data_IF_478286650802
#
_entry.id   IF_478286650802
#
_cell.length_a   1.000
_cell.length_b   1.000
_cell.length_c   1.000
_cell.angle_alpha   90.00
_cell.angle_beta   90.00
_cell.angle_gamma   90.00
#
_symmetry.space_group_name_H-M   'P 1'
#
loop_
_entity.id
_entity.type
_entity.pdbx_description
1 polymer ?
#
# COMPACT_ATOMS: atom_id res chain seq x y z
N UNK A 1 1.66 21.89 20.41
CA UNK A 1 3.41 22.09 20.76
C UNK A 1 4.19 21.03 19.62
N UNK A 2 4.72 21.68 18.61
CA UNK A 2 5.35 20.28 17.60
C UNK A 2 6.16 19.20 18.53
N UNK A 3 6.62 17.75 18.30
CA UNK A 3 7.39 17.07 18.55
C UNK A 3 9.13 16.86 17.59
N UNK A 4 9.33 17.94 17.34
CA UNK A 4 10.87 18.00 16.09
C UNK A 4 11.86 18.07 17.60
N UNK A 5 11.76 18.97 18.59
CA UNK A 5 12.65 18.55 19.38
C UNK A 5 12.78 17.39 19.82
N UNK A 6 11.83 16.00 20.50
CA UNK A 6 12.10 15.31 20.88
C UNK A 6 12.53 14.12 20.01
N UNK A 7 11.99 14.06 18.75
CA UNK A 7 12.66 13.37 17.53
C UNK A 7 14.07 13.77 17.34
N UNK A 8 14.76 14.91 17.22
CA UNK A 8 15.93 15.44 17.23
C UNK A 8 16.81 14.28 18.44
N UNK A 9 16.14 14.95 19.40
CA UNK A 9 16.96 14.52 20.76
C UNK A 9 16.91 12.45 21.08
N UNK A 10 15.66 12.28 20.60
CA UNK A 10 15.84 10.55 20.30
C UNK A 10 17.00 9.95 19.60
N UNK A 11 17.32 10.96 18.48
CA UNK A 11 18.35 10.50 17.84
C UNK A 11 20.08 11.10 18.22
N UNK A 12 20.28 11.80 19.10
CA UNK A 12 21.02 12.05 19.96
C UNK A 12 22.01 13.41 19.16
N UNK A 13 20.90 13.92 18.20
CA UNK A 13 21.31 15.29 17.04
C UNK A 13 21.36 16.69 18.24
N UNK A 14 22.17 17.60 17.42
CA UNK A 14 22.47 18.80 18.00
C UNK A 14 21.15 19.30 17.04
N UNK A 15 20.75 20.73 17.55
CA UNK A 15 20.11 21.81 15.97
C UNK A 15 20.74 21.88 15.03
N UNK A 16 22.47 21.91 14.97
CA UNK A 16 23.06 22.18 13.62
C UNK A 16 23.21 21.31 13.04
N UNK A 17 23.11 19.76 13.45
CA UNK A 17 23.19 18.26 12.67
C UNK A 17 22.48 18.35 12.04
N UNK A 18 21.03 18.59 12.77
CA UNK A 18 19.21 18.79 11.97
C UNK A 18 19.70 19.70 11.09
N UNK A 19 19.96 20.77 11.25
CA UNK A 19 19.82 22.25 10.18
C UNK A 19 21.12 21.75 9.23
N UNK A 20 22.14 20.88 9.07
CA UNK A 20 22.85 20.59 8.27
C UNK A 20 22.39 19.17 7.14
N UNK A 21 21.59 18.28 7.61
CA UNK A 21 20.56 17.45 7.28
C UNK A 21 19.61 18.17 6.29
N UNK A 22 19.00 18.96 6.85
CA UNK A 22 17.53 19.60 6.37
C UNK A 22 18.37 20.58 5.24
N UNK A 23 19.66 21.36 5.83
CA UNK A 23 20.08 22.46 4.63
C UNK A 23 19.12 23.89 4.37
N UNK A 24 19.73 23.26 6.46
CA UNK A 24 19.02 25.14 6.86
C UNK A 24 19.97 25.62 7.97
N UNK A 25 19.81 26.69 8.64
CA UNK A 25 20.93 27.53 9.83
C UNK A 25 20.20 26.51 10.63
N UNK A 26 21.21 26.52 11.90
CA UNK A 26 20.56 25.98 13.44
C UNK A 26 19.53 26.80 13.60
N UNK A 27 19.45 28.16 13.63
CA UNK A 27 18.49 29.37 14.26
C UNK A 27 17.48 29.06 13.49
N UNK A 28 16.99 28.23 12.53
CA UNK A 28 15.93 28.21 11.76
C UNK A 28 15.50 27.03 12.32
N UNK A 29 16.08 26.17 12.82
CA UNK A 29 15.93 25.05 13.59
C UNK A 29 15.04 25.08 15.01
N UNK A 30 15.92 26.07 15.46
CA UNK A 30 15.51 26.45 17.23
C UNK A 30 14.42 27.17 16.62
N UNK A 31 14.22 27.93 15.91
CA UNK A 31 12.72 28.38 15.41
C UNK A 31 11.65 27.47 14.97
N UNK A 32 11.57 26.56 14.50
CA UNK A 32 10.51 25.53 13.91
C UNK A 32 10.37 24.16 15.52
N UNK A 33 11.20 24.05 16.39
CA UNK A 33 11.05 23.59 17.31
C UNK A 33 10.48 23.95 18.19
N UNK A 34 10.46 25.86 18.80
CA UNK A 34 9.71 26.73 19.40
C UNK A 34 8.61 26.91 19.15
N UNK A 35 8.12 26.45 17.73
CA UNK A 35 6.80 26.91 16.82
C UNK A 35 6.62 28.19 16.81
N UNK A 36 7.89 29.07 16.83
CA UNK A 36 7.94 30.45 15.90
C UNK A 36 7.65 30.78 14.72
N UNK A 37 8.01 29.59 13.76
CA UNK A 37 7.89 30.18 12.62
C UNK A 37 7.27 28.28 11.97
N UNK A 38 6.22 28.67 10.80
CA UNK A 38 5.52 27.30 10.62
C UNK A 38 6.87 26.40 9.90
N UNK A 39 6.97 25.37 9.61
CA UNK A 39 8.08 24.53 8.52
C UNK A 39 7.65 24.08 7.39
N UNK A 40 8.43 25.27 6.56
CA UNK A 40 7.46 24.84 5.42
C UNK A 40 7.64 23.09 4.89
N UNK A 41 7.33 23.52 3.75
CA UNK A 41 6.26 21.83 3.17
C UNK A 41 7.91 21.03 2.99
N UNK A 42 8.91 21.96 2.06
CA UNK A 42 9.84 20.85 1.75
C UNK A 42 10.39 20.81 2.72
N UNK A 43 10.90 21.32 3.73
CA UNK A 43 11.82 20.48 5.15
C UNK A 43 10.51 19.69 5.86
N UNK A 44 9.33 19.93 6.01
CA UNK A 44 8.43 19.31 6.15
C UNK A 44 8.54 17.79 6.21
N UNK A 45 8.31 17.58 4.66
CA UNK A 45 8.67 16.60 3.57
C UNK A 45 9.83 15.57 4.48
N UNK A 46 11.06 16.31 3.68
CA UNK A 46 12.29 15.77 4.57
C UNK A 46 12.18 15.20 6.09
N UNK A 47 12.03 15.82 6.70
CA UNK A 47 11.50 15.39 8.02
C UNK A 47 10.48 14.19 8.45
N UNK A 48 9.87 14.11 7.87
CA UNK A 48 9.02 12.93 7.74
C UNK A 48 10.17 11.18 7.17
N UNK A 49 10.04 11.91 6.19
CA UNK A 49 11.30 10.92 5.35
C UNK A 49 12.60 10.33 6.33
N UNK A 50 13.50 11.47 6.88
CA UNK A 50 14.15 11.09 7.72
C UNK A 50 13.93 10.65 9.64
N UNK A 51 12.63 11.25 9.87
CA UNK A 51 12.51 10.44 11.35
C UNK A 51 11.63 9.49 10.89
N UNK A 52 10.95 9.22 9.59
CA UNK A 52 10.13 7.88 9.52
C UNK A 52 8.82 7.82 10.24
N UNK A 53 8.66 8.79 10.16
CA UNK A 53 6.91 9.48 10.81
C UNK A 53 5.75 10.54 10.24
N UNK A 54 5.08 10.45 10.33
CA UNK A 54 3.96 11.31 9.50
C UNK A 54 4.14 12.51 10.41
N UNK A 55 3.37 13.81 9.21
CA UNK A 55 3.46 15.29 9.09
C UNK A 55 3.22 15.31 10.64
N UNK A 56 1.88 14.92 10.73
CA UNK A 56 0.80 15.19 11.42
C UNK A 56 1.92 15.15 12.90
N UNK A 57 2.48 13.82 13.20
CA UNK A 57 2.84 13.12 14.20
C UNK A 57 3.82 14.35 14.64
N UNK A 58 4.61 15.12 13.74
CA UNK A 58 5.98 16.18 13.84
C UNK A 58 5.36 17.35 14.29
N UNK A 59 3.89 17.75 13.71
CA UNK A 59 3.44 18.97 14.01
C UNK A 59 2.54 18.33 15.21
N UNK A 60 2.55 17.66 15.88
CA UNK A 60 2.17 17.19 17.36
C UNK A 60 0.34 17.36 17.34
N UNK A 61 -0.19 17.40 16.21
CA UNK A 61 -1.72 17.26 15.46
C UNK A 61 -2.23 16.25 15.95
N UNK A 62 -1.60 15.22 15.91
CA UNK A 62 -1.58 13.74 15.86
C UNK A 62 -1.68 13.18 17.18
N UNK A 63 -2.30 12.25 18.08
CA UNK A 63 -1.69 10.70 19.10
C UNK A 63 -0.90 9.83 18.36
N UNK A 64 -0.70 9.99 17.31
CA UNK A 64 -0.49 8.80 16.14
C UNK A 64 1.00 8.37 16.23
N UNK A 65 1.47 6.85 16.76
CA UNK A 65 2.64 6.68 17.01
C UNK A 65 4.19 6.60 15.84
N UNK A 66 4.88 6.58 16.05
CA UNK A 66 6.07 6.92 14.40
C UNK A 66 5.94 5.55 13.68
N UNK A 67 5.89 5.57 12.59
CA UNK A 67 5.96 4.41 12.06
C UNK A 67 6.78 3.26 11.66
N UNK A 68 7.76 3.32 12.57
CA UNK A 68 9.12 2.62 12.44
C UNK A 68 8.57 1.89 13.51
N UNK A 69 7.56 1.55 14.35
CA UNK A 69 7.40 0.50 15.25
C UNK A 69 6.44 -1.03 14.69
N UNK A 70 6.70 -0.70 13.79
CA UNK A 70 5.88 -2.14 13.03
C UNK A 70 6.71 -2.81 12.34
N UNK A 71 8.13 -3.04 13.00
CA UNK A 71 8.68 -4.31 12.92
C UNK A 71 8.75 -5.48 14.12
N UNK A 72 8.19 -5.32 14.82
CA UNK A 72 7.44 -6.30 16.25
C UNK A 72 6.25 -7.22 15.52
N UNK A 73 6.41 -8.41 14.97
CA UNK A 73 5.30 -8.95 14.77
C UNK A 73 4.27 -9.16 16.08
N UNK A 74 3.34 -8.04 15.85
CA UNK A 74 2.16 -8.08 16.62
C UNK A 74 1.72 -9.36 16.70
N UNK A 75 0.79 -10.03 17.53
CA UNK A 75 0.36 -10.81 17.59
C UNK A 75 -1.15 -10.45 16.68
N UNK A 76 -1.97 -11.15 16.78
CA UNK A 76 -3.27 -10.61 15.76
C UNK A 76 -3.93 -9.76 16.97
N UNK A 77 -3.71 -8.37 16.53
CA UNK A 77 -4.65 -7.55 17.43
C UNK A 77 -6.15 -7.97 17.93
N UNK A 78 -6.61 -8.41 18.99
CA UNK A 78 -8.14 -8.22 19.14
C UNK A 78 -8.89 -7.06 18.90
N UNK A 79 -9.28 -7.20 17.44
CA UNK A 79 -10.01 -6.49 16.69
C UNK A 79 -10.12 -6.47 15.45
N UNK A 80 -9.02 -6.92 15.03
CA UNK A 80 -8.52 -7.32 13.53
C UNK A 80 -9.65 -7.81 12.63
N UNK A 81 -9.79 -7.19 11.73
CA UNK A 81 -10.68 -7.38 10.93
C UNK A 81 -10.59 -8.58 9.82
N UNK A 82 -11.18 -9.25 9.48
CA UNK A 82 -10.69 -10.43 9.47
C UNK A 82 -11.79 -10.45 7.98
N UNK A 83 -10.94 -10.99 6.95
CA UNK A 83 -10.81 -10.84 5.46
C UNK A 83 -10.69 -12.06 4.73
N UNK A 84 -11.54 -12.43 4.34
CA UNK A 84 -11.52 -13.61 3.16
C UNK A 84 -10.28 -14.17 2.45
N UNK A 85 -10.05 -15.17 2.41
CA UNK A 85 -8.89 -15.83 1.08
C UNK A 85 -9.52 -16.74 0.51
N UNK A 86 -9.66 -15.93 -0.82
CA UNK A 86 -10.34 -16.86 -1.84
C UNK A 86 -9.71 -17.38 -2.48
N UNK A 87 -9.67 -18.98 -2.49
CA UNK A 87 -8.30 -20.15 -3.00
C UNK A 87 -9.14 -20.24 -4.69
N UNK A 88 -9.35 -21.19 -5.47
CA UNK A 88 -9.23 -21.48 -6.38
C UNK A 88 -10.89 -21.31 -7.20
N UNK A 89 -10.92 -20.39 -7.69
CA UNK A 89 -12.34 -20.05 -8.48
C UNK A 89 -12.50 -21.15 -9.41
N UNK A 90 -14.12 -21.82 -9.20
CA UNK A 90 -13.89 -22.67 -10.53
C UNK A 90 -15.20 -22.36 -11.26
N UNK A 91 -14.32 -22.49 -12.50
CA UNK A 91 -15.36 -21.90 -13.65
C UNK A 91 -17.39 -22.42 -13.42
N UNK A 92 -18.04 -21.39 -13.51
CA UNK A 92 -19.37 -21.78 -13.21
C UNK A 92 -20.34 -21.21 -12.01
N UNK A 93 -19.31 -21.04 -11.39
CA UNK A 93 -19.41 -20.20 -9.60
C UNK A 93 -19.23 -18.91 -9.52
N UNK A 94 -20.10 -17.91 -8.60
CA UNK A 94 -19.63 -16.86 -8.46
C UNK A 94 -17.99 -16.79 -7.75
N UNK A 95 -17.42 -15.79 -7.73
CA UNK A 95 -15.93 -15.95 -7.22
C UNK A 95 -15.70 -15.89 -5.78
N UNK A 96 -17.12 -15.22 -5.67
CA UNK A 96 -17.16 -15.26 -3.44
C UNK A 96 -18.60 -15.90 -3.33
N UNK A 97 -18.22 -17.33 -4.16
CA UNK A 97 -19.41 -18.31 -3.18
C UNK A 97 -18.32 -18.72 -2.01
N UNK A 98 -19.61 -19.20 -0.92
CA UNK A 98 -18.60 -19.52 0.63
C UNK A 98 -17.56 -20.81 -0.06
N UNK A 99 -18.00 -21.58 -1.08
CA UNK A 99 -17.48 -22.58 -1.44
C UNK A 99 -15.59 -22.07 -2.09
N UNK A 100 -15.45 -21.11 -2.17
CA UNK A 100 -14.12 -20.68 -2.50
C UNK A 100 -13.30 -19.86 -1.63
N UNK A 101 -14.12 -19.43 -0.21
CA UNK A 101 -13.68 -19.37 0.91
C UNK A 101 -12.38 -20.13 1.60
N UNK A 102 -11.96 -20.48 1.15
CA UNK A 102 -9.99 -21.35 2.01
C UNK A 102 -10.59 -21.26 3.70
N UNK A 103 -10.20 -19.80 3.86
CA UNK A 103 -9.79 -19.06 5.30
C UNK A 103 -10.00 -17.52 5.92
N UNK A 104 -9.98 -17.29 6.77
CA UNK A 104 -10.12 -15.72 7.03
C UNK A 104 -8.86 -15.46 7.63
N UNK A 105 -8.05 -14.39 6.92
CA UNK A 105 -6.86 -13.63 7.70
C UNK A 105 -6.85 -12.42 8.13
N UNK A 106 -6.12 -12.09 9.04
CA UNK A 106 -6.39 -10.84 9.57
C UNK A 106 -6.11 -9.89 8.92
N UNK A 107 -6.75 -8.58 8.47
CA UNK A 107 -6.37 -7.28 7.51
C UNK A 107 -5.06 -6.74 8.18
N UNK A 108 -4.44 -5.63 7.89
CA UNK A 108 -3.71 -4.76 7.57
C UNK A 108 -4.64 -3.89 8.88
N UNK A 109 -3.54 -3.06 9.13
CA UNK A 109 -4.32 -2.23 10.35
C UNK A 109 -4.59 -0.94 9.74
N UNK A 110 -5.11 -0.79 8.17
CA UNK A 110 -5.69 0.04 7.59
C UNK A 110 -6.93 -0.22 7.55
N UNK A 111 -8.31 0.72 7.28
CA UNK A 111 -9.40 0.92 7.24
C UNK A 111 -9.80 0.51 5.93
N UNK A 112 -9.89 -0.89 6.06
CA UNK A 112 -10.21 -1.62 4.34
C UNK A 112 -11.81 -1.23 4.47
N UNK A 113 -12.34 -1.34 3.44
CA UNK A 113 -13.59 -1.40 2.71
C UNK A 113 -14.57 -2.71 2.96
N UNK A 114 -15.73 -3.13 3.54
CA UNK A 114 -15.60 -4.75 4.11
C UNK A 114 -15.94 -5.61 2.81
N UNK A 115 -15.51 -4.79 1.44
CA UNK A 115 -15.74 -5.63 0.43
C UNK A 115 -13.74 -5.84 -0.32
N UNK A 116 -13.38 -6.59 0.98
CA UNK A 116 -11.92 -6.64 0.53
C UNK A 116 -12.01 -8.27 0.70
N UNK A 117 -10.99 -8.90 -0.09
CA UNK A 117 -10.41 -10.20 -0.59
C UNK A 117 -9.25 -10.22 -0.34
N UNK A 118 -8.42 -12.08 -0.16
CA UNK A 118 -7.26 -11.94 -0.11
C UNK A 118 -7.28 -13.20 -1.50
N UNK A 119 -6.48 -13.37 -1.87
CA UNK A 119 -6.15 -14.28 -2.99
C UNK A 119 -4.48 -14.39 -3.39
N UNK A 120 -4.07 -15.44 -3.35
CA UNK A 120 -3.12 -16.36 -3.73
C UNK A 120 -2.34 -16.25 -5.07
N UNK A 121 -1.46 -15.60 -5.22
CA UNK A 121 -0.86 -15.46 -6.27
C UNK A 121 0.07 -16.58 -7.32
N UNK A 122 -0.47 -17.10 -8.60
CA UNK A 122 0.34 -18.06 -8.72
C UNK A 122 0.79 -17.32 -10.28
N UNK A 123 1.85 -18.32 -10.72
CA UNK A 123 2.93 -17.53 -11.52
C UNK A 123 3.51 -16.27 -11.56
N UNK A 124 4.44 -15.99 -12.44
CA UNK A 124 5.69 -15.06 -12.24
C UNK A 124 5.41 -13.85 -13.17
N UNK A 125 3.92 -13.57 -13.45
CA UNK A 125 4.00 -12.63 -14.62
C UNK A 125 3.77 -10.66 -14.00
N UNK A 126 3.87 -11.12 -12.98
CA UNK A 126 4.58 -9.75 -11.96
C UNK A 126 5.47 -9.72 -11.23
N UNK A 127 6.40 -10.41 -11.71
CA UNK A 127 7.12 -10.15 -10.79
C UNK A 127 8.48 -8.87 -10.69
N UNK A 128 8.40 -8.33 -11.84
CA UNK A 128 9.03 -6.96 -11.47
C UNK A 128 8.16 -5.91 -10.94
N UNK A 129 7.00 -6.12 -10.49
CA UNK A 129 6.14 -4.89 -9.34
C UNK A 129 6.45 -5.98 -8.09
N UNK A 130 7.49 -6.88 -8.10
CA UNK A 130 7.55 -7.74 -6.94
C UNK A 130 6.79 -8.60 -6.42
N UNK A 131 5.84 -9.13 -7.22
CA UNK A 131 4.66 -9.76 -6.75
C UNK A 131 4.89 -11.08 -7.20
N UNK A 132 5.26 -12.20 -6.49
CA UNK A 132 5.93 -13.76 -6.79
C UNK A 132 4.76 -14.44 -6.85
N UNK A 133 5.25 -15.86 -7.08
CA UNK A 133 4.14 -16.78 -7.25
C UNK A 133 4.12 -16.73 -6.04
N UNK A 134 2.97 -17.53 -5.31
CA UNK A 134 2.82 -17.95 -3.79
C UNK A 134 2.23 -16.34 -2.45
N UNK A 135 2.57 -15.49 -3.37
CA UNK A 135 2.40 -13.85 -2.65
C UNK A 135 1.00 -14.49 -2.01
N UNK A 136 0.84 -13.50 -1.18
CA UNK A 136 -1.21 -13.39 -1.13
C UNK A 136 -0.81 -12.01 -1.15
N UNK A 137 -2.19 -11.29 -2.10
CA UNK A 137 -2.51 -9.90 -2.45
C UNK A 137 -4.43 -9.72 -1.68
N UNK A 138 -3.89 -8.57 -1.39
CA UNK A 138 -5.34 -8.26 -0.72
C UNK A 138 -6.33 -6.87 -1.81
N UNK A 139 -7.33 -7.43 -2.28
CA UNK A 139 -7.87 -6.76 -3.44
C UNK A 139 -9.08 -6.38 -2.28
N UNK A 140 -8.96 -5.04 -2.84
CA UNK A 140 -10.62 -3.98 -2.74
C UNK A 140 -11.27 -4.50 -3.84
N UNK A 141 -12.61 -4.84 -4.00
CA UNK A 141 -13.46 -5.23 -5.14
C UNK A 141 -13.33 -3.35 -5.67
N UNK A 142 -13.54 -3.08 -6.89
CA UNK A 142 -13.75 -1.87 -7.19
C UNK A 142 -13.40 -1.96 -8.96
N UNK A 143 -14.59 -1.82 -9.54
CA UNK A 143 -14.84 -1.94 -11.07
C UNK A 143 -14.22 -0.59 -12.12
N UNK A 144 -13.88 -0.23 -11.33
CA UNK A 144 -13.81 1.39 -12.11
C UNK A 144 -12.07 2.20 -11.45
N UNK A 145 -11.28 1.32 -10.91
CA UNK A 145 -9.92 1.22 -10.40
C UNK A 145 -9.05 2.61 -11.23
N UNK A 146 -8.39 3.24 -11.05
CA UNK A 146 -7.40 4.52 -11.35
C UNK A 146 -6.58 3.55 -12.67
N UNK A 147 -6.49 4.43 -13.57
CA UNK A 147 -5.54 4.14 -14.77
C UNK A 147 -4.32 3.68 -14.09
N UNK A 148 -3.69 2.46 -15.06
CA UNK A 148 -2.20 1.81 -14.35
C UNK A 148 -2.34 1.44 -12.86
N UNK A 149 -3.49 0.67 -12.28
CA UNK A 149 -3.46 0.57 -11.16
C UNK A 149 -3.43 -1.11 -11.64
N UNK A 150 -2.97 -2.39 -10.21
CA UNK A 150 -2.74 -3.44 -10.55
C UNK A 150 -4.48 -4.14 -9.87
N UNK A 151 -4.94 -4.97 -10.94
CA UNK A 151 -5.95 -5.52 -10.46
C UNK A 151 -5.86 -6.90 -11.11
N UNK A 152 -7.07 -7.27 -10.37
CA UNK A 152 -7.78 -8.57 -10.52
C UNK A 152 -8.84 -8.80 -11.38
N UNK A 153 -8.09 -9.11 -12.78
CA UNK A 153 -9.43 -9.23 -13.62
C UNK A 153 -9.58 -10.64 -14.39
N UNK A 154 -10.94 -10.66 -14.73
CA UNK A 154 -11.65 -11.81 -15.06
C UNK A 154 -11.63 -11.74 -17.01
N UNK A 155 -10.98 -12.77 -17.52
CA UNK A 155 -11.58 -13.05 -18.90
C UNK A 155 -11.50 -14.33 -19.67
N UNK A 156 -12.94 -14.24 -19.60
CA UNK A 156 -13.57 -16.15 -19.78
C UNK A 156 -13.41 -16.76 -18.33
N UNK A 157 -12.75 -17.69 -18.73
CA UNK A 157 -12.64 -18.47 -17.31
C UNK A 157 -11.50 -18.39 -16.45
N UNK A 158 -10.53 -17.59 -17.44
CA UNK A 158 -9.00 -17.56 -16.49
C UNK A 158 -9.51 -15.98 -15.20
N UNK A 159 -8.67 -15.98 -14.62
CA UNK A 159 -8.44 -14.78 -13.79
C UNK A 159 -7.14 -14.55 -13.36
N UNK A 160 -6.45 -13.78 -13.98
CA UNK A 160 -5.33 -12.89 -13.85
C UNK A 160 -5.20 -11.56 -13.45
N UNK A 161 -3.77 -11.36 -12.79
CA UNK A 161 -3.51 -10.19 -12.12
C UNK A 161 -2.91 -9.18 -12.96
N UNK A 162 -2.65 -8.11 -13.14
CA UNK A 162 -2.27 -7.40 -14.37
C UNK A 162 -2.11 -5.80 -13.96
N UNK A 163 -1.65 -5.34 -14.67
CA UNK A 163 -1.39 -3.76 -14.12
C UNK A 163 -2.84 -3.23 -15.53
N UNK A 164 -3.46 -2.64 -15.06
CA UNK A 164 -4.56 -2.17 -16.66
C UNK A 164 -4.35 -0.76 -16.57
N UNK A 165 -4.39 -0.31 -18.14
CA UNK A 165 -4.35 0.52 -18.71
C UNK A 165 -5.83 1.26 -19.47
N UNK A 166 -6.69 1.78 -18.97
CA UNK A 166 -7.67 2.43 -19.34
C UNK A 166 -7.50 3.17 -21.15
N UNK A 167 -8.30 3.01 -21.90
CA UNK A 167 -8.05 3.78 -23.42
C UNK A 167 -9.84 4.27 -23.72
N UNK A 168 -10.00 5.14 -24.86
CA UNK A 168 -11.29 5.04 -24.89
C UNK A 168 -12.03 4.06 -25.18
N UNK A 169 -11.99 2.72 -26.16
CA UNK A 169 -12.19 1.72 -26.48
C UNK A 169 -11.35 0.60 -26.13
N UNK A 170 -10.47 0.43 -25.74
CA UNK A 170 -9.95 -0.49 -25.21
C UNK A 170 -8.94 -0.86 -23.94
N UNK A 171 -8.68 -1.91 -23.34
CA UNK A 171 -7.97 -1.98 -22.65
C UNK A 171 -6.47 -2.73 -22.27
N UNK A 172 -5.32 -2.29 -21.88
CA UNK A 172 -4.30 -2.53 -22.17
C UNK A 172 -4.16 -3.63 -20.71
N UNK A 173 -3.73 -4.64 -20.83
CA UNK A 173 -3.53 -5.72 -19.69
C UNK A 173 -1.77 -5.83 -19.66
N UNK A 174 -1.08 -4.82 -19.02
CA UNK A 174 0.36 -5.42 -19.00
C UNK A 174 1.22 -6.35 -17.49
N UNK A 175 1.66 -6.89 -18.05
CA UNK A 175 2.38 -7.63 -17.09
C UNK A 175 3.81 -7.04 -16.61
N UNK A 176 4.09 -7.13 -15.44
CA UNK A 176 5.57 -6.45 -15.08
C UNK A 176 6.49 -7.37 -15.47
N UNK A 177 6.54 -8.36 -15.70
CA UNK A 177 7.78 -9.87 -15.74
C UNK A 177 7.62 -9.44 -17.55
N UNK A 178 8.90 -8.82 -17.95
CA UNK A 178 9.50 -8.88 -19.51
C UNK A 178 9.01 -9.67 -20.65
N UNK A 179 9.00 -10.98 -19.92
CA UNK A 179 9.01 -12.31 -20.60
C UNK A 179 7.73 -12.23 -21.18
N UNK A 180 6.92 -11.44 -20.72
CA UNK A 180 5.09 -11.39 -20.98
C UNK A 180 5.39 -10.06 -21.88
N UNK A 181 3.85 -10.64 -23.14
CA UNK A 181 3.12 -9.47 -24.04
C UNK A 181 2.49 -9.00 -23.38
N UNK A 182 1.89 -7.74 -23.21
CA UNK A 182 0.79 -7.14 -22.92
C UNK A 182 -0.42 -7.13 -23.55
N UNK A 183 -1.63 -7.77 -23.06
CA UNK A 183 -2.28 -8.22 -24.09
C UNK A 183 -3.92 -6.65 -23.98
N UNK A 184 -4.28 -6.39 -25.38
CA UNK A 184 -4.87 -5.42 -26.01
C UNK A 184 -6.72 -6.30 -26.38
N UNK A 185 -7.15 -5.77 -25.34
CA UNK A 185 -8.69 -6.07 -25.00
C UNK A 185 -10.07 -4.77 -25.04
N UNK A 186 -10.74 -5.58 -25.45
CA UNK A 186 -12.27 -4.83 -25.90
C UNK A 186 -12.55 -4.54 -24.52
N UNK A 187 -13.30 -3.66 -23.88
CA UNK A 187 -14.04 -3.09 -23.09
C UNK A 187 -14.79 -4.04 -22.21
N UNK A 188 -15.37 -4.67 -22.83
CA UNK A 188 -16.72 -5.88 -22.72
C UNK A 188 -16.36 -6.87 -22.65
N UNK A 189 -14.93 -7.31 -23.19
CA UNK A 189 -14.17 -8.62 -23.04
C UNK A 189 -13.41 -9.39 -21.61
N UNK A 190 -13.32 -8.04 -20.50
CA UNK A 190 -12.89 -8.49 -19.36
C UNK A 190 -14.05 -7.80 -18.54
N UNK A 191 -13.64 -8.55 -17.35
CA UNK A 191 -14.34 -8.25 -16.02
C UNK A 191 -12.76 -7.11 -15.12
N UNK A 192 -13.21 -6.46 -14.48
CA UNK A 192 -12.76 -5.88 -13.08
C UNK A 192 -13.15 -6.37 -11.93
N UNK A 193 -12.39 -7.06 -11.36
CA UNK A 193 -12.99 -7.67 -10.38
C UNK A 193 -12.10 -6.67 -8.88
N UNK A 194 -11.32 -6.34 -8.99
CA UNK A 194 -10.94 -5.09 -8.13
C UNK A 194 -9.35 -4.67 -8.74
N UNK A 195 -8.83 -3.74 -7.16
CA UNK A 195 -7.37 -3.81 -7.12
C UNK A 195 -6.93 -4.07 -5.98
N UNK A 196 -6.01 -4.39 -6.38
CA UNK A 196 -4.38 -5.04 -5.71
C UNK A 196 -4.36 -3.53 -4.26
N UNK A 197 -4.50 -3.69 -2.95
CA UNK A 197 -4.08 -3.30 -2.11
C UNK A 197 -2.85 -3.12 -1.56
N UNK A 198 -2.11 -4.19 -1.55
CA UNK A 198 -1.19 -5.11 -0.54
C UNK A 198 -0.67 -6.05 -1.12
N UNK A 199 0.68 -6.30 -1.11
CA UNK A 199 0.95 -7.92 -1.24
C UNK A 199 1.49 -7.83 -0.30
N UNK A 200 1.35 -9.39 0.25
CA UNK A 200 2.06 -10.39 1.45
C UNK A 200 2.99 -11.45 0.70
N UNK A 201 4.25 -11.23 0.95
CA UNK A 201 5.29 -12.04 0.88
C UNK A 201 5.93 -12.90 2.25
N UNK A 202 5.68 -14.27 2.04
CA UNK A 202 6.00 -15.19 3.08
C UNK A 202 7.16 -15.83 2.66
N UNK A 203 8.29 -15.87 3.52
CA UNK A 203 9.42 -16.41 3.73
C UNK A 203 9.68 -17.50 4.04
#
# INVERSE_FOLDING_TARGET
MNRLKELRAQRGLTQEDLGHILGVQKAAVCKYENGRVNIPNSVLMQLVRYFGCSADYILGTDEVTPLIKGMQKKSPAEGAKMVPLIGMVHAGLPMFASENITEYLPGSDYSFSDDCFFMQVEGDCMTGDHIIEGSLVLVEKDQSPYNNSICVVRMGDEVLLRRVQFFENHLALIPSNPVYEPLIVRSGDVEIIGRVLEVRISF
#
